data_IF_555153249990
#
_entry.id   IF_555153249990
#
_cell.length_a   1.000
_cell.length_b   1.000
_cell.length_c   1.000
_cell.angle_alpha   90.00
_cell.angle_beta   90.00
_cell.angle_gamma   90.00
#
_symmetry.space_group_name_H-M   'P 1'
#
loop_
_entity.id
_entity.type
_entity.pdbx_description
1 polymer ?
#
# COMPACT_ATOMS: atom_id res chain seq x y z
N UNK A 1 15.94 20.79 -27.91
CA UNK A 1 15.98 21.11 -26.53
C UNK A 1 15.36 20.12 -25.43
N UNK A 2 15.78 20.11 -24.69
CA UNK A 2 15.62 19.23 -23.62
C UNK A 2 14.44 19.13 -22.97
N UNK A 3 13.73 17.92 -23.48
CA UNK A 3 12.42 17.86 -22.91
C UNK A 3 12.59 17.05 -21.33
N UNK A 4 12.35 17.47 -20.26
CA UNK A 4 12.02 16.87 -18.57
C UNK A 4 10.88 15.54 -18.96
N UNK A 5 11.43 14.67 -18.47
CA UNK A 5 10.99 13.41 -18.19
C UNK A 5 10.36 13.71 -17.34
N UNK A 6 9.34 13.50 -17.34
CA UNK A 6 7.74 13.49 -16.60
C UNK A 6 8.30 12.45 -15.62
N UNK A 7 8.66 12.42 -14.58
CA UNK A 7 8.63 11.33 -13.51
C UNK A 7 7.14 11.34 -13.60
N UNK A 8 5.92 10.06 -13.36
CA UNK A 8 4.79 9.98 -13.40
C UNK A 8 4.62 9.61 -11.66
N UNK A 9 4.82 10.75 -10.32
CA UNK A 9 4.40 10.49 -9.66
C UNK A 9 3.09 9.69 -9.60
N UNK A 10 3.08 8.33 -9.13
CA UNK A 10 2.01 7.50 -9.22
C UNK A 10 1.56 7.49 -7.45
N UNK A 11 0.37 8.15 -7.74
CA UNK A 11 0.29 8.24 -6.00
C UNK A 11 -0.67 6.70 -5.60
N UNK A 12 -0.39 5.89 -4.81
CA UNK A 12 -0.76 4.87 -4.44
C UNK A 12 -1.90 5.37 -3.06
N UNK A 13 -2.51 4.68 -2.51
CA UNK A 13 -3.44 4.84 -1.81
C UNK A 13 -3.55 3.37 -1.28
N UNK A 14 -4.50 3.82 0.02
CA UNK A 14 -4.98 2.73 1.12
C UNK A 14 -6.53 1.87 0.50
N UNK A 15 -6.85 0.90 0.28
CA UNK A 15 -8.28 0.52 -0.32
C UNK A 15 -8.94 0.78 0.83
N UNK A 16 -8.70 0.48 2.65
CA UNK A 16 -9.70 0.94 3.29
C UNK A 16 -10.09 1.90 3.58
N UNK A 17 -8.49 3.31 4.04
CA UNK A 17 -8.95 4.13 4.73
C UNK A 17 -8.82 5.50 3.26
N UNK A 18 -8.41 5.02 1.96
CA UNK A 18 -7.79 5.78 1.22
C UNK A 18 -6.55 6.93 1.60
N UNK A 19 -6.03 6.31 2.42
CA UNK A 19 -4.55 7.40 2.49
C UNK A 19 -3.72 6.91 1.87
N UNK A 20 -3.01 8.15 1.43
CA UNK A 20 -1.84 8.25 0.83
C UNK A 20 -0.99 7.21 1.32
N UNK A 21 -0.42 5.92 0.49
CA UNK A 21 0.93 5.42 0.81
C UNK A 21 1.64 5.47 -0.38
N UNK A 22 3.02 5.01 -0.05
CA UNK A 22 4.50 4.95 -0.79
C UNK A 22 3.84 3.36 -1.59
N UNK A 23 4.18 3.42 -2.54
CA UNK A 23 4.70 2.16 -3.67
C UNK A 23 5.43 0.73 -2.75
N UNK A 24 6.13 0.82 -1.99
CA UNK A 24 6.80 0.09 -1.08
C UNK A 24 5.28 -0.54 0.01
N UNK A 25 4.55 0.11 0.64
CA UNK A 25 3.41 -0.30 1.11
C UNK A 25 2.15 -1.03 0.42
N UNK A 26 2.02 -0.36 -0.56
CA UNK A 26 0.99 -0.93 -1.31
C UNK A 26 1.83 -2.34 -1.72
N UNK A 27 2.36 -2.78 -2.36
CA UNK A 27 3.36 -3.65 -2.65
C UNK A 27 3.23 -4.85 -1.31
N UNK A 28 3.77 -4.57 -0.54
CA UNK A 28 4.15 -4.92 0.69
C UNK A 28 2.64 -5.38 1.77
N UNK A 29 1.87 -4.32 1.59
CA UNK A 29 0.78 -4.80 2.16
C UNK A 29 -0.63 -4.88 1.11
N UNK A 30 -0.18 -5.60 0.17
CA UNK A 30 -1.18 -5.84 -0.78
C UNK A 30 -2.21 -4.81 -1.29
N UNK A 31 -2.28 -3.50 -1.09
CA UNK A 31 -2.83 -2.21 -1.48
C UNK A 31 -3.46 -1.35 -0.26
N UNK A 32 -3.18 -2.18 1.05
CA UNK A 32 -3.42 -1.69 2.35
C UNK A 32 -2.30 -0.87 2.99
N UNK A 33 -2.47 0.29 3.85
CA UNK A 33 -1.81 0.73 4.62
C UNK A 33 -1.01 -0.35 5.64
N UNK A 34 -0.36 0.05 6.13
CA UNK A 34 0.29 -0.80 7.38
C UNK A 34 -0.85 -1.11 7.86
N UNK A 35 -1.56 -0.21 8.64
CA UNK A 35 -2.36 -0.17 10.14
C UNK A 35 -3.78 -0.86 9.62
N UNK A 36 -4.08 -0.94 8.23
CA UNK A 36 -5.35 -1.88 7.72
C UNK A 36 -5.08 -2.99 7.32
N UNK A 37 -4.09 -3.25 6.86
CA UNK A 37 -3.12 -4.84 6.63
C UNK A 37 -2.90 -5.67 8.11
N UNK A 38 -2.20 -4.71 9.26
CA UNK A 38 -2.43 -5.52 10.31
C UNK A 38 -3.19 -6.18 10.85
N UNK A 39 -4.31 -5.22 11.05
CA UNK A 39 -5.88 -5.24 11.21
C UNK A 39 -6.44 -6.56 10.74
N UNK A 40 -6.37 -7.03 9.33
CA UNK A 40 -7.17 -7.68 8.43
C UNK A 40 -6.04 -9.06 8.61
N UNK A 41 -4.96 -8.81 8.83
CA UNK A 41 -3.89 -10.26 9.05
C UNK A 41 -3.40 -10.61 10.28
N UNK A 42 -4.10 -9.57 11.15
CA UNK A 42 -4.23 -10.18 12.67
C UNK A 42 -5.45 -11.25 12.93
N UNK A 43 -6.36 -11.28 12.08
CA UNK A 43 -7.23 -12.67 11.63
C UNK A 43 -6.63 -13.57 11.20
N UNK A 44 -5.75 -13.80 9.73
CA UNK A 44 -5.14 -14.47 9.66
C UNK A 44 -4.07 -16.01 10.43
N UNK A 45 -3.23 -15.25 10.86
CA UNK A 45 -2.20 -15.84 11.97
C UNK A 45 -2.83 -16.74 13.23
N UNK A 46 -3.85 -17.12 13.64
CA UNK A 46 -4.70 -18.13 14.13
C UNK A 46 -5.31 -19.29 13.47
N UNK A 47 -4.81 -19.57 12.56
CA UNK A 47 -5.40 -20.89 11.91
C UNK A 47 -4.20 -22.12 11.15
N UNK A 48 -3.54 -21.72 11.89
CA UNK A 48 -2.56 -23.39 11.98
C UNK A 48 -2.33 -23.88 13.53
N UNK A 49 -3.58 -24.72 14.11
CA UNK A 49 -3.64 -25.40 14.96
C UNK A 49 -4.17 -26.57 14.87
#
# INVERSE_FOLDING_TARGET
MREKRKREKRNYYCMSCREKISKEEYEAYHGYCRECYEAEIAELDLEEE
#
